data_IF_880780146852
#
_entry.id   IF_880780146852
#
_cell.length_a   1.000
_cell.length_b   1.000
_cell.length_c   1.000
_cell.angle_alpha   90.00
_cell.angle_beta   90.00
_cell.angle_gamma   90.00
#
_symmetry.space_group_name_H-M   'P 1'
#
loop_
_entity.id
_entity.type
_entity.pdbx_description
1 polymer ?
#
# COMPACT_ATOMS: atom_id res chain seq x y z
N UNK A 1 -2.58 -18.47 -13.10
CA UNK A 1 -3.90 -18.70 -12.46
C UNK A 1 -3.61 -18.09 -11.49
N UNK A 2 -5.17 -17.25 -11.32
CA UNK A 2 -5.61 -16.51 -10.52
C UNK A 2 -5.37 -16.91 -8.93
N UNK A 3 -4.48 -16.36 -7.75
CA UNK A 3 -4.66 -16.93 -6.64
C UNK A 3 -5.87 -16.18 -5.78
N UNK A 4 -5.81 -14.95 -5.90
CA UNK A 4 -7.40 -14.03 -5.62
C UNK A 4 -7.98 -13.62 -6.62
N UNK A 5 -9.29 -13.82 -7.04
CA UNK A 5 -10.24 -13.08 -7.45
C UNK A 5 -11.52 -12.32 -6.67
N UNK A 6 -11.23 -10.94 -7.32
CA UNK A 6 -12.14 -9.95 -6.63
C UNK A 6 -13.39 -9.32 -7.48
N UNK A 7 -14.71 -10.04 -7.08
CA UNK A 7 -15.49 -9.67 -8.27
C UNK A 7 -16.78 -8.94 -7.38
N UNK A 8 -17.00 -7.84 -8.62
CA UNK A 8 -17.67 -6.72 -8.46
C UNK A 8 -17.92 -6.23 -6.58
N UNK A 9 -16.66 -6.27 -5.94
CA UNK A 9 -16.83 -5.86 -4.79
C UNK A 9 -17.12 -4.31 -4.04
N UNK A 10 -17.83 -4.28 -3.63
CA UNK A 10 -18.49 -3.04 -2.57
C UNK A 10 -18.03 -2.86 -1.01
N UNK A 11 -17.80 -1.76 -0.32
CA UNK A 11 -17.42 -0.99 0.65
C UNK A 11 -17.37 0.54 0.55
N UNK A 12 -18.38 0.36 1.59
CA UNK A 12 -18.43 1.73 1.78
C UNK A 12 -18.25 2.03 3.88
N UNK A 13 -17.81 3.12 3.50
CA UNK A 13 -17.41 3.45 5.31
C UNK A 13 -18.35 4.85 5.19
N UNK A 14 -19.48 4.76 5.91
CA UNK A 14 -20.26 5.82 6.20
C UNK A 14 -20.76 6.25 4.93
N UNK A 15 -20.64 7.26 4.27
CA UNK A 15 -21.52 7.38 3.08
C UNK A 15 -20.32 7.54 2.13
N UNK A 16 -18.91 7.17 1.55
CA UNK A 16 -18.22 7.48 1.29
C UNK A 16 -18.10 5.82 0.98
N UNK A 17 -18.07 5.55 -0.89
CA UNK A 17 -17.63 4.49 -1.24
C UNK A 17 -16.00 4.64 -1.78
N UNK A 18 -15.88 3.57 -0.82
CA UNK A 18 -14.22 2.65 -0.69
C UNK A 18 -13.76 1.73 -1.92
N UNK A 19 -14.86 1.19 -2.30
CA UNK A 19 -14.92 0.29 -3.32
C UNK A 19 -15.99 0.23 -3.93
N UNK A 20 -16.38 0.45 -5.24
CA UNK A 20 -17.70 1.04 -5.97
C UNK A 20 -17.36 -0.23 -7.19
N UNK A 21 -18.25 -1.49 -6.98
CA UNK A 21 -18.45 -2.72 -8.14
C UNK A 21 -16.81 -2.95 -8.55
N UNK A 22 -15.60 -2.95 -7.31
CA UNK A 22 -14.45 -3.49 -8.29
C UNK A 22 -14.57 -3.94 -8.28
N UNK A 23 -12.98 -4.63 -9.58
CA UNK A 23 -12.94 -5.58 -10.13
C UNK A 23 -11.33 -5.88 -10.20
N UNK A 24 -10.94 -7.44 -9.62
CA UNK A 24 -9.04 -7.49 -9.43
C UNK A 24 -9.41 -8.65 -9.39
N UNK A 25 -7.67 -9.10 -9.55
CA UNK A 25 -7.54 -10.93 -9.80
C UNK A 25 -5.89 -10.67 -9.79
N UNK A 26 -5.32 -11.40 -8.74
CA UNK A 26 -4.12 -11.27 -8.59
C UNK A 26 -3.62 -12.74 -9.36
N UNK A 27 -2.77 -12.61 -10.30
CA UNK A 27 -2.15 -13.93 -11.03
C UNK A 27 -0.32 -14.35 -10.10
N UNK A 28 -0.44 -15.82 -10.19
CA UNK A 28 0.84 -16.31 -9.62
C UNK A 28 2.24 -15.48 -9.89
N UNK A 29 3.11 -15.31 -9.25
CA UNK A 29 4.65 -14.79 -9.46
C UNK A 29 3.94 -13.14 -9.43
N UNK A 30 2.68 -12.81 -9.28
CA UNK A 30 2.44 -11.20 -9.61
C UNK A 30 3.45 -10.83 -8.64
N UNK A 31 4.05 -9.61 -8.96
CA UNK A 31 4.43 -8.23 -7.81
C UNK A 31 3.42 -6.95 -7.84
N UNK A 32 2.30 -6.48 -7.49
CA UNK A 32 1.36 -5.53 -7.62
C UNK A 32 1.71 -4.20 -6.85
N UNK A 33 2.19 -3.65 -7.52
CA UNK A 33 1.44 -2.06 -6.43
C UNK A 33 0.67 -1.52 -6.49
N UNK A 34 0.08 -1.79 -5.02
CA UNK A 34 -1.44 -1.18 -5.02
C UNK A 34 -1.22 0.79 -4.81
N UNK A 35 -1.94 1.56 -4.95
CA UNK A 35 -1.24 3.15 -5.67
C UNK A 35 -2.86 3.74 -4.95
N UNK A 36 -3.24 4.83 -4.76
CA UNK A 36 -4.04 5.51 -4.51
C UNK A 36 -4.11 6.37 -3.46
N UNK A 37 -5.12 7.46 -3.59
CA UNK A 37 -5.04 8.45 -2.66
C UNK A 37 -5.42 8.23 -1.08
N UNK A 38 -5.20 8.88 0.09
CA UNK A 38 -4.96 8.94 1.22
C UNK A 38 -7.14 8.87 1.49
N UNK A 39 -7.19 7.37 2.24
CA UNK A 39 -8.53 7.09 2.26
C UNK A 39 -9.35 6.87 1.03
N UNK A 40 -8.75 6.29 0.16
CA UNK A 40 -9.54 5.58 -0.89
C UNK A 40 -10.09 4.21 -0.50
N UNK A 41 -9.21 3.71 0.63
CA UNK A 41 -9.53 2.59 1.05
C UNK A 41 -8.48 1.69 0.69
N UNK A 42 -7.01 1.97 0.13
CA UNK A 42 -6.02 0.58 0.18
C UNK A 42 -6.10 -0.84 1.00
N UNK A 43 -5.83 0.26 2.27
CA UNK A 43 -5.59 -0.90 3.21
C UNK A 43 -7.14 -1.97 4.13
N UNK A 44 -8.05 -1.11 3.70
CA UNK A 44 -9.39 -2.05 3.97
C UNK A 44 -9.31 -2.92 2.74
N UNK A 45 -8.59 -2.47 1.10
CA UNK A 45 -9.03 -3.66 0.43
C UNK A 45 -7.95 -4.64 0.77
N UNK A 46 -6.87 -4.43 0.96
CA UNK A 46 -5.80 -5.41 1.78
C UNK A 46 -6.05 -6.50 2.77
N UNK A 47 -6.95 -5.86 3.52
CA UNK A 47 -7.22 -6.62 5.06
C UNK A 47 -8.60 -7.29 4.56
N UNK A 48 -9.26 -6.94 3.67
CA UNK A 48 -10.53 -7.93 2.17
C UNK A 48 -9.58 -9.15 1.67
N UNK A 49 -8.49 -9.18 1.04
CA UNK A 49 -8.13 -10.07 0.39
C UNK A 49 -7.28 -10.77 1.53
N UNK A 50 -7.15 -10.36 2.38
CA UNK A 50 -6.47 -11.60 3.50
C UNK A 50 -7.77 -12.27 4.37
N UNK A 51 -9.17 -11.73 4.45
CA UNK A 51 -9.85 -12.13 4.90
C UNK A 51 -10.25 -11.97 6.19
N UNK A 52 -9.84 -10.71 6.69
CA UNK A 52 -9.93 -10.01 8.00
C UNK A 52 -10.97 -8.93 8.28
N UNK A 53 -11.52 -8.29 6.64
CA UNK A 53 -12.70 -8.00 6.82
C UNK A 53 -13.19 -8.80 5.56
N UNK A 54 -14.73 -8.46 5.36
CA UNK A 54 -15.44 -8.88 4.34
C UNK A 54 -15.91 -7.82 3.67
N UNK A 55 -16.14 -7.59 2.47
CA UNK A 55 -16.57 -6.46 1.35
C UNK A 55 -18.24 -6.72 2.34
N UNK A 56 -18.87 -5.36 1.54
CA UNK A 56 -20.44 -4.83 2.19
C UNK A 56 -21.17 -5.89 0.92
N UNK A 57 -20.97 -6.08 -0.68
CA UNK A 57 -21.12 -6.68 -1.35
C UNK A 57 -20.16 -7.07 -2.48
N UNK A 58 -20.86 -7.77 -3.46
CA UNK A 58 -19.44 -8.80 -4.44
C UNK A 58 -18.81 -10.01 -3.68
N UNK A 59 -18.07 -10.89 -4.35
CA UNK A 59 -17.46 -11.63 -3.88
C UNK A 59 -16.16 -11.82 -4.07
N UNK A 60 -15.09 -12.15 -3.16
CA UNK A 60 -14.13 -12.65 -2.61
C UNK A 60 -13.58 -14.49 -2.85
N UNK A 61 -12.79 -14.77 -3.92
CA UNK A 61 -12.51 -16.13 -4.29
C UNK A 61 -11.17 -16.18 -4.14
N UNK A 62 -10.91 -17.43 -3.02
CA UNK A 62 -9.57 -17.74 -2.92
C UNK A 62 -9.05 -19.08 -3.48
N UNK A 63 -7.85 -19.15 -3.95
CA UNK A 63 -7.78 -20.33 -4.43
C UNK A 63 -7.53 -21.27 -3.24
N UNK A 64 -8.34 -22.68 -3.47
CA UNK A 64 -8.04 -23.88 -2.59
C UNK A 64 -6.61 -24.10 -1.91
N UNK A 65 -6.76 -23.77 -0.50
CA UNK A 65 -4.89 -24.24 -0.16
C UNK A 65 -4.08 -22.92 -0.41
N UNK A 66 -3.94 -22.10 -0.35
CA UNK A 66 -3.49 -20.51 -1.13
C UNK A 66 -3.23 -19.64 0.39
N UNK A 67 -2.06 -19.80 0.90
CA UNK A 67 -1.96 -19.28 2.30
C UNK A 67 -1.24 -18.13 1.57
N UNK A 68 -2.18 -17.08 2.88
CA UNK A 68 -1.75 -15.74 2.62
C UNK A 68 -1.24 -15.39 3.92
N UNK A 69 -0.42 -14.22 4.24
CA UNK A 69 -0.05 -13.48 4.81
C UNK A 69 0.13 -12.13 4.75
N UNK A 70 -0.63 -11.19 5.85
CA UNK A 70 -0.64 -10.07 5.79
C UNK A 70 0.25 -9.42 6.96
N UNK A 71 0.74 -8.10 6.12
CA UNK A 71 1.48 -7.83 7.54
C UNK A 71 1.32 -5.64 7.61
N UNK A 72 0.62 -5.77 8.32
CA UNK A 72 -0.38 -4.03 8.68
C UNK A 72 1.03 -3.31 8.75
N UNK A 73 0.70 -2.06 8.87
CA UNK A 73 1.58 -0.88 8.55
C UNK A 73 2.09 -0.91 10.05
N UNK A 74 1.26 -1.27 11.16
CA UNK A 74 2.10 -0.76 12.56
C UNK A 74 1.71 -2.37 12.92
N UNK A 75 2.98 -3.50 12.85
CA UNK A 75 2.96 -4.64 13.53
C UNK A 75 2.03 -4.87 14.41
N UNK A 76 1.58 -5.86 15.23
CA UNK A 76 1.19 -5.64 16.86
C UNK A 76 1.94 -7.20 17.38
N UNK A 77 3.01 -6.56 17.45
CA UNK A 77 4.20 -7.74 18.36
C UNK A 77 3.91 -7.35 19.74
N UNK A 78 4.03 -8.82 20.51
CA UNK A 78 4.21 -8.46 22.02
C UNK A 78 5.59 -8.12 22.35
N UNK A 79 5.43 -7.12 23.03
CA UNK A 79 6.66 -6.53 23.14
C UNK A 79 7.84 -7.19 24.69
N UNK A 80 7.54 -7.81 25.25
CA UNK A 80 8.06 -8.97 26.00
C UNK A 80 8.25 -9.97 25.87
N UNK A 81 8.25 -10.27 24.65
CA UNK A 81 7.96 -11.84 23.82
C UNK A 81 10.12 -11.79 23.36
N UNK A 82 10.78 -12.78 23.17
CA UNK A 82 11.80 -13.05 22.49
C UNK A 82 11.49 -12.69 20.92
N UNK A 83 12.04 -12.48 19.81
CA UNK A 83 12.48 -12.17 18.32
C UNK A 83 11.94 -14.18 18.04
N UNK A 84 12.66 -15.06 18.47
CA UNK A 84 12.36 -16.13 18.07
C UNK A 84 10.38 -16.35 18.39
N UNK A 85 10.23 -16.61 19.67
CA UNK A 85 8.88 -16.91 19.99
C UNK A 85 7.79 -15.76 19.02
N UNK A 86 8.50 -14.23 19.01
CA UNK A 86 7.49 -13.32 17.73
C UNK A 86 7.08 -13.69 16.76
N UNK A 87 8.33 -14.73 16.03
CA UNK A 87 8.53 -15.41 14.50
C UNK A 87 7.81 -16.27 14.74
N UNK A 88 8.18 -17.29 15.60
CA UNK A 88 7.00 -18.52 16.21
C UNK A 88 5.37 -18.88 15.79
N UNK A 89 5.16 -17.66 16.45
CA UNK A 89 3.62 -17.07 16.46
C UNK A 89 3.02 -17.01 14.68
N UNK A 90 3.69 -17.02 14.15
CA UNK A 90 3.62 -17.15 12.26
C UNK A 90 3.13 -18.22 11.95
N UNK A 91 3.09 -19.03 13.14
CA UNK A 91 3.30 -20.81 13.11
C UNK A 91 2.32 -21.36 13.94
N UNK A 92 1.84 -20.17 14.58
CA UNK A 92 0.60 -21.03 15.75
C UNK A 92 -0.54 -21.64 15.67
N UNK A 93 -1.04 -21.82 14.58
CA UNK A 93 -2.07 -23.18 14.04
C UNK A 93 -0.84 -24.54 14.10
N UNK A 94 0.45 -24.06 13.24
CA UNK A 94 0.85 -26.00 12.90
C UNK A 94 1.22 -25.94 14.64
N UNK A 95 1.56 -24.92 15.20
CA UNK A 95 2.44 -25.37 17.06
C UNK A 95 0.60 -25.82 17.71
N UNK A 96 -0.25 -25.48 17.67
CA UNK A 96 -1.39 -25.91 18.24
C UNK A 96 -1.81 -27.41 17.56
N UNK A 97 -1.86 -27.57 16.81
CA UNK A 97 -2.41 -29.06 15.71
C UNK A 97 -1.27 -30.18 16.35
N UNK A 98 0.36 -29.31 16.54
CA UNK A 98 1.28 -30.58 17.19
C UNK A 98 1.19 -30.74 18.65
N UNK A 99 0.61 -29.87 18.92
CA UNK A 99 0.40 -29.44 20.85
C UNK A 99 -1.33 -30.82 21.33
N UNK A 100 -2.02 -30.55 20.83
CA UNK A 100 -3.04 -31.28 20.44
C UNK A 100 -3.07 -32.60 20.00
N UNK A 101 -1.98 -32.85 19.14
CA UNK A 101 -1.79 -34.30 18.26
C UNK A 101 -0.54 -34.73 19.95
N UNK A 102 0.17 -34.16 20.44
CA UNK A 102 1.02 -34.92 21.65
C UNK A 102 0.45 -35.26 22.53
N UNK A 103 -1.07 -34.13 22.78
CA UNK A 103 -2.30 -34.53 24.23
C UNK A 103 -3.03 -35.75 23.63
N UNK A 104 -3.13 -36.46 22.24
CA UNK A 104 -3.43 -37.76 21.87
C UNK A 104 -5.18 -36.86 21.98
N UNK A 105 -5.74 -35.38 21.84
CA UNK A 105 -7.33 -35.03 21.95
C UNK A 105 -7.63 -35.39 20.32
N UNK A 106 -8.56 -35.42 19.82
CA UNK A 106 -9.56 -35.47 18.44
C UNK A 106 -9.07 -36.82 17.71
N UNK A 107 -9.37 -36.58 16.46
CA UNK A 107 -8.77 -37.54 15.53
C UNK A 107 -7.26 -36.77 14.76
N UNK A 108 -6.40 -38.16 15.53
CA UNK A 108 -5.15 -37.89 15.51
C UNK A 108 -4.33 -38.13 13.86
N UNK A 109 -5.17 -39.19 13.09
CA UNK A 109 -4.90 -39.78 11.61
C UNK A 109 -4.66 -38.36 11.04
N UNK A 110 -5.51 -37.79 11.15
CA UNK A 110 -6.72 -36.40 10.24
C UNK A 110 -5.07 -35.37 10.99
N UNK A 111 -5.21 -35.24 11.98
CA UNK A 111 -4.05 -34.34 12.83
C UNK A 111 -2.56 -34.40 12.14
N UNK A 112 -2.52 -35.76 12.30
CA UNK A 112 -1.27 -35.97 11.47
C UNK A 112 -0.51 -35.62 10.00
N UNK A 113 -1.73 -36.14 8.91
CA UNK A 113 -1.44 -35.66 7.47
C UNK A 113 -1.65 -34.30 7.67
N UNK A 114 -2.65 -33.03 8.10
CA UNK A 114 -2.47 -32.20 7.87
C UNK A 114 -1.22 -31.15 8.57
N UNK A 115 -0.57 -31.85 9.49
CA UNK A 115 0.52 -31.35 10.02
C UNK A 115 1.70 -31.76 8.94
N UNK A 116 1.59 -32.72 8.35
CA UNK A 116 2.48 -33.15 7.45
C UNK A 116 2.36 -32.36 5.91
N UNK A 117 1.26 -32.19 5.66
CA UNK A 117 1.10 -31.31 4.87
C UNK A 117 1.35 -29.74 4.75
N UNK A 118 1.75 -29.39 6.19
CA UNK A 118 2.18 -27.84 6.37
C UNK A 118 4.05 -28.09 7.21
N UNK A 119 4.09 -29.85 6.59
CA UNK A 119 5.58 -29.69 7.04
C UNK A 119 6.23 -28.74 8.69
N UNK A 120 4.94 -28.77 9.38
CA UNK A 120 4.82 -28.52 10.75
C UNK A 120 5.94 -29.52 11.74
N UNK A 121 6.11 -30.37 11.64
CA UNK A 121 7.60 -31.23 12.47
C UNK A 121 8.77 -30.44 12.34
N UNK A 122 9.10 -29.93 11.60
CA UNK A 122 10.19 -28.80 11.35
C UNK A 122 10.65 -27.38 11.88
N UNK A 123 9.08 -27.22 12.24
CA UNK A 123 8.84 -25.69 12.32
C UNK A 123 10.00 -24.79 13.06
N UNK A 124 10.61 -25.57 14.36
CA UNK A 124 11.78 -24.61 14.93
C UNK A 124 12.79 -24.49 13.82
N UNK A 125 13.23 -25.74 13.50
CA UNK A 125 14.48 -25.14 12.13
C UNK A 125 13.94 -23.81 11.08
N UNK A 126 12.58 -24.16 10.23
CA UNK A 126 12.07 -23.35 9.93
C UNK A 126 12.12 -21.38 10.22
N UNK A 127 11.94 -21.01 11.64
CA UNK A 127 12.24 -20.12 12.32
C UNK A 127 13.32 -20.04 12.35
N UNK A 128 14.22 -21.19 12.63
CA UNK A 128 16.06 -20.45 12.67
C UNK A 128 16.50 -19.84 11.39
N UNK A 129 16.04 -20.86 10.02
CA UNK A 129 16.50 -20.00 8.60
C UNK A 129 15.73 -18.44 8.28
N UNK A 130 14.63 -19.07 8.89
CA UNK A 130 13.86 -17.20 8.49
C UNK A 130 14.51 -16.45 9.37
N UNK A 131 14.84 -16.84 10.65
CA UNK A 131 15.67 -15.26 11.13
C UNK A 131 16.68 -15.05 10.67
N UNK A 132 18.07 -16.80 10.20
CA UNK A 132 19.27 -16.16 9.79
C UNK A 132 19.16 -15.41 8.68
N UNK A 133 17.87 -15.85 7.26
CA UNK A 133 17.66 -15.02 6.38
C UNK A 133 17.59 -13.60 6.69
N UNK A 134 16.81 -13.23 7.37
CA UNK A 134 16.30 -11.63 7.83
C UNK A 134 17.18 -11.13 8.89
N UNK A 135 18.47 -11.61 9.27
CA UNK A 135 19.47 -10.99 9.98
C UNK A 135 19.21 -10.76 11.22
N UNK A 136 18.20 -11.70 11.99
CA UNK A 136 17.50 -11.30 13.27
C UNK A 136 18.37 -11.95 14.15
N UNK A 137 18.29 -11.34 15.47
CA UNK A 137 18.96 -12.07 16.81
C UNK A 137 17.43 -12.82 17.39
N UNK A 138 17.45 -13.88 17.86
CA UNK A 138 16.44 -14.69 18.33
C UNK A 138 16.00 -14.36 19.45
N UNK A 139 16.98 -14.21 20.54
CA UNK A 139 17.35 -13.26 21.91
C UNK A 139 17.08 -12.56 22.38
N UNK A 140 16.74 -11.24 21.04
CA UNK A 140 16.65 -10.39 21.55
C UNK A 140 14.69 -10.26 21.43
N UNK A 141 15.01 -9.21 22.77
CA UNK A 141 13.77 -8.72 23.06
C UNK A 141 12.60 -7.81 22.06
N UNK A 142 11.46 -7.85 21.61
CA UNK A 142 10.72 -7.08 20.36
C UNK A 142 11.05 -5.90 21.43
N UNK A 143 10.55 -5.23 22.35
CA UNK A 143 10.75 -3.40 23.41
C UNK A 143 11.88 -3.17 22.76
N UNK A 144 12.95 -4.15 22.76
CA UNK A 144 14.29 -2.78 22.79
C UNK A 144 14.62 -2.89 21.30
N UNK A 145 13.81 -3.22 19.85
CA UNK A 145 14.29 -3.45 18.85
C UNK A 145 13.57 -1.62 18.10
N UNK A 146 14.40 -1.49 17.08
CA UNK A 146 14.42 -0.01 16.45
C UNK A 146 12.88 -0.63 15.72
N UNK A 147 11.92 0.98 15.31
CA UNK A 147 11.10 0.38 14.29
C UNK A 147 11.23 -0.15 12.93
N UNK A 148 12.67 -0.30 12.38
CA UNK A 148 12.96 -0.95 10.96
C UNK A 148 13.13 -2.37 11.43
N UNK A 149 13.65 -2.57 13.05
CA UNK A 149 13.83 -4.26 12.91
C UNK A 149 12.70 -4.69 13.50
N UNK A 150 11.59 -4.39 14.49
CA UNK A 150 10.55 -4.81 14.46
C UNK A 150 9.27 -4.64 13.17
N UNK A 151 9.28 -4.00 12.28
CA UNK A 151 8.87 -4.64 10.63
C UNK A 151 9.63 -5.46 10.21
N UNK A 152 11.19 -6.13 10.30
CA UNK A 152 11.28 -7.14 9.59
C UNK A 152 11.05 -8.39 10.62
N UNK A 153 10.89 -7.84 12.23
CA UNK A 153 10.55 -9.48 13.18
C UNK A 153 9.01 -9.56 12.54
N UNK A 154 8.04 -8.64 11.78
CA UNK A 154 6.64 -8.86 11.98
C UNK A 154 7.11 -9.59 10.04
N UNK A 155 7.66 -8.87 9.21
CA UNK A 155 8.14 -9.69 7.95
C UNK A 155 7.88 -10.90 8.36
N UNK A 156 9.32 -11.41 9.04
CA UNK A 156 10.00 -12.71 9.81
C UNK A 156 8.46 -13.86 9.79
N UNK A 157 7.79 -13.00 10.90
CA UNK A 157 6.55 -13.54 11.16
C UNK A 157 5.75 -13.94 9.82
N UNK A 158 5.42 -13.14 9.59
CA UNK A 158 4.59 -13.59 7.99
C UNK A 158 5.03 -14.57 7.17
N UNK A 159 6.51 -14.77 6.81
CA UNK A 159 7.56 -15.62 5.85
C UNK A 159 7.53 -16.38 6.73
N UNK A 160 7.35 -16.89 7.61
CA UNK A 160 7.69 -18.03 8.27
C UNK A 160 6.65 -19.56 8.02
N UNK A 161 5.66 -18.52 7.50
CA UNK A 161 4.55 -19.56 7.11
C UNK A 161 4.21 -20.06 6.12
N UNK A 162 5.46 -19.30 5.69
CA UNK A 162 5.79 -19.92 3.89
C UNK A 162 4.25 -19.48 2.89
N UNK A 163 3.86 -18.25 2.94
CA UNK A 163 2.65 -18.10 2.38
C UNK A 163 3.07 -17.72 0.28
N UNK A 164 1.87 -18.30 -0.33
CA UNK A 164 1.73 -18.02 -1.84
C UNK A 164 1.14 -17.04 -1.98
N UNK A 165 0.97 -15.79 -0.88
CA UNK A 165 0.90 -14.47 -0.98
C UNK A 165 1.24 -13.45 -0.33
N UNK A 166 1.72 -12.77 -0.30
CA UNK A 166 2.36 -11.45 0.80
C UNK A 166 1.25 -10.36 0.09
N UNK A 167 0.70 -10.17 1.38
CA UNK A 167 0.05 -8.70 1.24
C UNK A 167 0.58 -7.56 2.52
N UNK A 168 1.46 -6.75 2.07
CA UNK A 168 1.83 -5.53 2.61
C UNK A 168 1.17 -4.42 2.33
N UNK A 169 1.00 -3.81 3.69
CA UNK A 169 0.93 -2.54 4.23
C UNK A 169 2.03 -1.24 4.49
N UNK A 170 2.35 -0.61 3.36
CA UNK A 170 3.27 0.31 3.38
C UNK A 170 4.79 -0.13 4.03
N UNK A 171 5.08 -0.88 4.05
CA UNK A 171 6.42 -1.75 4.06
C UNK A 171 7.55 -1.48 4.06
N UNK A 172 7.55 0.28 3.49
CA UNK A 172 8.93 0.90 3.30
C UNK A 172 8.87 2.18 4.39
N UNK A 173 7.71 2.19 5.07
CA UNK A 173 7.93 3.30 5.81
C UNK A 173 8.43 2.91 7.83
N UNK A 174 9.09 4.22 7.69
CA UNK A 174 10.01 3.69 9.27
C UNK A 174 11.52 2.89 8.52
N UNK A 175 11.76 3.04 7.40
CA UNK A 175 12.74 1.77 7.06
C UNK A 175 14.23 3.02 6.79
N UNK A 176 15.45 2.33 6.93
CA UNK A 176 16.33 3.47 6.55
C UNK A 176 16.67 3.11 5.00
N UNK A 177 17.43 3.50 4.10
CA UNK A 177 17.74 2.84 2.89
C UNK A 177 18.50 1.91 2.95
N UNK A 178 18.98 1.58 3.46
CA UNK A 178 19.97 -0.08 3.37
C UNK A 178 18.84 -0.53 3.60
N UNK A 179 17.59 -0.93 4.63
CA UNK A 179 16.62 -2.04 4.51
C UNK A 179 15.69 -1.91 3.61
N UNK A 180 15.41 -0.67 3.20
CA UNK A 180 14.66 -0.79 1.80
C UNK A 180 15.58 -1.14 0.59
N UNK A 181 16.69 -1.27 0.37
CA UNK A 181 17.16 -1.58 -0.41
C UNK A 181 17.56 -3.44 -0.51
N UNK A 182 17.67 -3.71 0.93
CA UNK A 182 17.15 -5.44 1.28
C UNK A 182 15.88 -5.46 0.88
N UNK A 183 14.88 -5.21 1.68
CA UNK A 183 13.63 -5.34 1.49
C UNK A 183 12.93 -5.44 -0.13
N UNK A 184 13.56 -4.94 -1.08
CA UNK A 184 13.71 -4.68 -2.38
C UNK A 184 13.97 -6.12 -2.91
N UNK A 185 15.40 -6.58 -2.79
CA UNK A 185 15.93 -7.80 -2.65
C UNK A 185 14.99 -9.34 -2.61
N UNK A 186 14.60 -8.84 -0.99
CA UNK A 186 13.83 -10.24 -0.14
C UNK A 186 12.17 -10.44 -1.41
N UNK A 187 11.84 -9.54 -1.38
CA UNK A 187 10.52 -9.53 -2.75
C UNK A 187 10.96 -9.53 -3.94
N UNK A 188 11.75 -9.29 -4.85
CA UNK A 188 12.14 -9.53 -6.16
C UNK A 188 12.31 -11.31 -6.02
N UNK A 189 13.15 -11.76 -4.56
CA UNK A 189 13.57 -13.39 -5.01
C UNK A 189 12.12 -14.10 -4.15
N UNK A 190 11.15 -13.69 -4.03
CA UNK A 190 10.03 -14.02 -3.58
C UNK A 190 9.30 -14.79 -4.81
N UNK A 191 9.24 -15.79 -4.35
CA UNK A 191 8.58 -16.98 -5.19
C UNK A 191 6.91 -16.74 -5.58
N UNK A 192 6.17 -16.38 -4.53
CA UNK A 192 5.02 -16.19 -3.97
C UNK A 192 4.47 -14.79 -5.04
N UNK A 193 3.34 -14.67 -4.89
CA UNK A 193 2.41 -13.30 -5.37
C UNK A 193 2.82 -11.79 -4.39
N UNK A 194 2.84 -11.12 -4.64
CA UNK A 194 2.69 -9.51 -3.63
C UNK A 194 1.85 -8.55 -3.94
N UNK A 195 1.00 -8.37 -3.00
CA UNK A 195 0.30 -6.90 -2.80
C UNK A 195 0.92 -6.29 -1.98
N UNK A 196 1.64 -4.47 -2.43
CA UNK A 196 2.10 -3.83 -1.47
C UNK A 196 1.24 -2.47 -2.27
N UNK A 197 1.53 -1.70 -0.87
CA UNK A 197 1.03 -0.47 -0.46
C UNK A 197 1.63 -0.01 0.40
N UNK A 198 2.56 1.80 -1.17
CA UNK A 198 3.51 1.49 -0.44
C UNK A 198 3.06 3.70 -1.74
N UNK A 199 3.87 4.71 -1.12
CA UNK A 199 4.01 5.77 -1.29
C UNK A 199 5.81 5.84 -1.93
N UNK A 200 6.44 5.06 -1.69
CA UNK A 200 7.72 5.27 -2.20
C UNK A 200 7.56 4.73 -4.03
N UNK A 201 8.37 6.14 -4.38
CA UNK A 201 8.32 5.56 -6.25
C UNK A 201 9.65 4.69 -6.62
N UNK A 202 10.46 4.68 -5.60
CA UNK A 202 11.45 3.95 -6.40
C UNK A 202 11.63 2.30 -6.25
N UNK A 203 10.74 2.20 -5.28
CA UNK A 203 10.51 0.58 -4.40
C UNK A 203 9.40 0.64 -5.32
N UNK A 204 8.97 1.05 -5.46
CA UNK A 204 7.76 0.58 -6.65
C UNK A 204 8.10 0.15 -8.39
N UNK A 205 9.17 1.25 -8.29
CA UNK A 205 9.66 0.87 -9.67
C UNK A 205 10.82 -0.80 -9.64
N UNK A 206 11.62 -0.82 -8.92
CA UNK A 206 12.47 -1.69 -8.63
C UNK A 206 11.82 -3.41 -8.25
N UNK A 207 10.33 -3.31 -7.95
CA UNK A 207 9.57 -4.65 -7.57
C UNK A 207 8.24 -4.72 -8.11
N UNK A 208 7.57 -3.34 -8.13
CA UNK A 208 6.47 -3.68 -8.91
C UNK A 208 6.02 -4.63 -10.34
N UNK A 209 5.48 -5.45 -11.01
CA UNK A 209 5.57 -5.96 -11.88
C UNK A 209 4.24 -5.42 -12.77
N UNK A 210 3.38 -5.18 -12.02
CA UNK A 210 2.05 -4.08 -12.25
C UNK A 210 1.44 -3.15 -11.35
N UNK A 211 0.86 -2.32 -11.67
CA UNK A 211 0.56 -0.86 -10.88
C UNK A 211 -0.87 -1.19 -10.75
N UNK A 212 -1.63 -1.14 -9.60
CA UNK A 212 -3.15 -1.00 -9.40
C UNK A 212 -3.37 0.16 -8.86
N UNK A 213 -4.05 0.92 -9.33
CA UNK A 213 -4.50 2.71 -8.74
C UNK A 213 -5.95 2.56 -8.42
N UNK A 214 -6.17 2.12 -7.29
CA UNK A 214 -7.89 2.97 -6.77
C UNK A 214 -8.01 4.77 -5.88
N UNK A 215 -8.57 4.69 -7.50
CA UNK A 215 -9.61 6.29 -7.36
C UNK A 215 -10.94 6.02 -7.61
N UNK A 216 -11.25 6.81 -6.75
CA UNK A 216 -12.86 6.32 -5.97
C UNK A 216 -13.95 5.51 -6.17
N UNK A 217 -13.32 4.77 -5.66
CA UNK A 217 -13.73 3.24 -5.75
C UNK A 217 -13.37 2.31 -6.61
N UNK A 218 -12.90 2.72 -7.75
CA UNK A 218 -12.85 2.11 -9.29
C UNK A 218 -10.99 1.51 -8.86
N UNK A 219 -10.73 -0.02 -9.61
CA UNK A 219 -9.47 -0.19 -9.52
C UNK A 219 -9.22 -0.20 -10.89
N UNK A 220 -8.16 0.89 -11.11
CA UNK A 220 -7.22 0.41 -12.77
C UNK A 220 -6.13 0.22 -12.49
N UNK A 221 -5.75 -1.22 -13.72
CA UNK A 221 -4.79 -2.04 -13.52
C UNK A 221 -3.43 -1.25 -15.05
N UNK A 222 -2.21 -1.21 -14.53
CA UNK A 222 -1.00 -0.54 -15.82
C UNK A 222 -0.49 -1.94 -15.80
N UNK A 223 -0.13 -2.23 -16.74
CA UNK A 223 1.33 -3.34 -16.64
C UNK A 223 2.71 -2.94 -16.53
N UNK A 224 3.60 -2.77 -16.06
CA UNK A 224 4.88 -2.54 -15.93
C UNK A 224 5.14 -2.27 -14.33
N UNK A 225 6.15 -1.42 -14.19
CA UNK A 225 6.57 -0.74 -12.75
C UNK A 225 6.11 0.48 -12.74
N UNK A 226 6.63 1.59 -11.69
CA UNK A 226 5.72 2.57 -11.48
C UNK A 226 6.27 3.61 -12.61
N UNK A 227 7.10 3.95 -13.07
CA UNK A 227 7.76 5.16 -14.17
C UNK A 227 6.62 4.31 -15.54
N UNK A 228 7.09 3.06 -15.94
CA UNK A 228 5.64 2.80 -17.31
C UNK A 228 4.37 3.17 -16.96
N UNK A 229 3.67 3.06 -15.39
CA UNK A 229 2.71 3.65 -15.15
C UNK A 229 2.46 5.48 -15.42
N UNK A 230 3.45 6.07 -15.41
CA UNK A 230 3.57 7.13 -15.02
C UNK A 230 3.25 7.74 -16.77
N UNK A 231 4.07 7.25 -17.35
CA UNK A 231 3.94 7.42 -18.72
C UNK A 231 2.50 7.15 -19.17
N UNK A 232 1.82 6.41 -19.35
CA UNK A 232 0.63 5.77 -19.42
C UNK A 232 -0.31 6.64 -18.98
N UNK A 233 -0.28 7.08 -17.86
CA UNK A 233 -1.32 7.90 -17.31
C UNK A 233 -1.22 9.65 -17.71
N UNK A 234 0.03 9.72 -18.01
CA UNK A 234 0.42 11.27 -18.72
C UNK A 234 -0.47 11.29 -19.91
N UNK A 235 -0.21 10.53 -21.03
CA UNK A 235 -0.96 9.73 -22.32
C UNK A 235 -2.21 10.00 -22.38
N UNK A 236 -2.96 8.98 -21.13
CA UNK A 236 -3.81 9.16 -20.98
C UNK A 236 -4.80 10.59 -20.60
N UNK A 237 -4.18 11.02 -19.92
CA UNK A 237 -4.84 12.28 -19.52
C UNK A 237 -4.74 13.44 -20.37
N UNK A 238 -3.24 13.34 -21.41
CA UNK A 238 -3.29 14.31 -23.04
C UNK A 238 -4.57 13.80 -23.70
N UNK A 239 -4.78 12.42 -23.80
CA UNK A 239 -5.75 11.77 -24.55
C UNK A 239 -7.23 12.46 -23.88
N UNK A 240 -7.40 12.50 -22.91
CA UNK A 240 -8.69 12.47 -22.14
C UNK A 240 -9.12 14.57 -22.14
N UNK A 241 -8.00 15.60 -22.30
CA UNK A 241 -8.32 16.81 -22.69
C UNK A 241 -7.87 17.26 -24.29
N UNK A 242 -7.60 16.11 -24.77
CA UNK A 242 -7.92 16.30 -26.32
C UNK A 242 -9.33 16.38 -26.30
N UNK A 243 -9.83 15.33 -26.11
CA UNK A 243 -11.31 14.86 -26.21
C UNK A 243 -12.60 15.75 -25.10
N UNK A 244 -11.83 16.48 -24.09
CA UNK A 244 -12.42 16.96 -23.58
C UNK A 244 -12.62 18.63 -23.84
N UNK A 245 -11.67 19.19 -24.66
CA UNK A 245 -11.78 20.11 -25.38
C UNK A 245 -12.38 20.28 -26.30
N UNK A 246 -12.26 18.82 -27.34
CA UNK A 246 -13.27 18.99 -28.27
C UNK A 246 -14.90 19.09 -27.77
N UNK A 247 -15.18 17.99 -26.75
CA UNK A 247 -16.67 18.09 -26.24
C UNK A 247 -16.93 19.77 -25.70
N UNK A 248 -16.37 20.25 -25.41
CA UNK A 248 -16.60 21.70 -24.94
C UNK A 248 -16.52 23.17 -26.15
N UNK A 249 -15.71 22.83 -27.28
CA UNK A 249 -15.75 23.52 -28.31
C UNK A 249 -17.47 23.00 -29.14
N UNK A 250 -17.83 21.83 -28.91
CA UNK A 250 -19.17 21.70 -30.14
C UNK A 250 -20.48 22.16 -28.58
N UNK A 251 -20.30 21.99 -27.12
CA UNK A 251 -21.06 22.44 -26.43
C UNK A 251 -21.25 23.68 -26.55
N UNK A 252 -19.82 24.41 -26.87
CA UNK A 252 -19.88 26.56 -26.99
C UNK A 252 -20.88 26.57 -28.06
N UNK A 253 -20.56 25.56 -29.55
CA UNK A 253 -21.39 25.86 -30.65
C UNK A 253 -22.89 25.60 -30.75
N UNK A 254 -23.28 24.68 -29.98
CA UNK A 254 -24.83 24.52 -29.71
C UNK A 254 -25.19 25.46 -29.11
N UNK A 255 -24.73 25.74 -27.93
CA UNK A 255 -24.91 27.17 -26.57
C UNK A 255 -25.41 28.36 -27.67
N UNK A 256 -24.06 28.71 -28.41
CA UNK A 256 -24.83 29.67 -29.62
C UNK A 256 -26.14 29.63 -30.33
N UNK A 257 -25.91 28.55 -30.61
CA UNK A 257 -26.88 28.31 -31.85
C UNK A 257 -28.50 28.14 -30.73
N UNK A 258 -28.74 27.95 -29.33
CA UNK A 258 -29.61 28.02 -29.24
C UNK A 258 -30.14 29.71 -29.04
N UNK A 259 -29.00 30.51 -28.16
CA UNK A 259 -28.99 31.98 -27.97
C UNK A 259 -29.15 32.36 -29.41
N UNK A 260 -29.09 32.47 -30.53
CA UNK A 260 -29.38 32.89 -32.12
C UNK A 260 -31.17 32.56 -32.61
N UNK A 261 -32.07 31.71 -31.28
CA UNK A 261 -33.16 31.77 -31.61
C UNK A 261 -33.51 30.59 -32.72
N UNK A 262 -33.66 29.71 -31.95
CA UNK A 262 -34.37 28.63 -32.66
C UNK A 262 -35.83 28.37 -32.93
N UNK A 263 -36.74 28.43 -34.30
CA UNK A 263 -37.79 28.33 -34.26
C UNK A 263 -37.53 26.56 -34.50
N UNK A 264 -38.56 26.50 -32.93
CA UNK A 264 -38.88 25.50 -31.92
C UNK A 264 -39.52 24.36 -32.77
N UNK A 265 -39.94 24.45 -33.62
CA UNK A 265 -41.04 23.48 -34.67
C UNK A 265 -41.06 22.77 -35.02
N UNK A 266 -40.06 22.08 -35.47
CA UNK A 266 -39.06 20.84 -35.78
C UNK A 266 -38.93 19.82 -35.36
N UNK A 267 -39.09 18.63 -35.59
CA UNK A 267 -38.44 17.58 -34.85
C UNK A 267 -36.93 17.70 -34.94
N UNK A 268 -36.16 18.34 -35.99
CA UNK A 268 -34.73 18.15 -35.99
C UNK A 268 -34.11 19.20 -35.07
N UNK A 269 -35.24 20.23 -34.25
CA UNK A 269 -34.65 20.93 -33.47
C UNK A 269 -34.56 20.25 -32.30
N UNK A 270 -35.88 19.43 -31.72
CA UNK A 270 -35.92 18.90 -30.49
C UNK A 270 -34.99 17.66 -30.11
N UNK A 271 -34.30 16.54 -31.25
CA UNK A 271 -33.15 16.44 -31.08
C UNK A 271 -32.16 16.90 -30.33
N UNK A 272 -31.49 18.25 -31.03
CA UNK A 272 -30.36 18.59 -30.74
C UNK A 272 -30.73 19.56 -29.29
N UNK A 273 -31.79 19.72 -29.03
CA UNK A 273 -31.55 20.11 -27.41
C UNK A 273 -31.21 18.93 -26.82
N UNK A 274 -32.11 17.98 -26.64
CA UNK A 274 -31.92 17.03 -25.71
C UNK A 274 -30.13 16.12 -26.16
N UNK A 275 -30.00 16.41 -27.29
CA UNK A 275 -28.21 16.22 -27.16
C UNK A 275 -27.42 17.35 -26.47
N UNK A 276 -27.29 18.96 -26.13
CA UNK A 276 -27.35 19.37 -25.45
C UNK A 276 -27.49 19.77 -24.54
N UNK A 277 -28.33 19.26 -23.47
CA UNK A 277 -28.50 18.98 -22.11
C UNK A 277 -27.51 17.69 -21.78
N UNK A 278 -27.49 16.49 -22.29
CA UNK A 278 -26.68 15.47 -22.38
C UNK A 278 -25.13 16.25 -22.22
N UNK A 279 -24.99 17.14 -23.55
CA UNK A 279 -23.47 17.61 -23.40
C UNK A 279 -23.02 18.40 -21.64
N UNK A 280 -24.34 18.94 -21.33
CA UNK A 280 -23.91 19.73 -20.14
C UNK A 280 -23.90 19.05 -19.26
N UNK A 281 -24.96 17.63 -18.49
CA UNK A 281 -24.95 16.88 -17.65
C UNK A 281 -23.83 16.27 -17.65
N UNK A 282 -23.35 15.67 -18.90
CA UNK A 282 -21.53 15.07 -18.82
C UNK A 282 -20.66 15.80 -18.68
N UNK A 283 -20.60 17.39 -18.72
CA UNK A 283 -19.88 18.63 -18.35
C UNK A 283 -19.62 18.84 -17.14
N UNK A 284 -21.17 18.74 -16.44
CA UNK A 284 -21.01 18.99 -15.47
C UNK A 284 -20.55 17.89 -14.01
N UNK A 285 -20.67 16.46 -14.15
CA UNK A 285 -20.51 15.47 -14.00
C UNK A 285 -18.67 15.65 -14.17
N UNK A 286 -18.13 16.10 -14.99
CA UNK A 286 -16.79 16.18 -15.75
C UNK A 286 -15.97 16.95 -14.17
N UNK A 287 -16.86 17.76 -13.79
CA UNK A 287 -16.42 19.05 -12.85
C UNK A 287 -16.12 18.72 -11.62
N UNK A 288 -17.24 18.03 -11.21
CA UNK A 288 -16.34 17.46 -9.57
C UNK A 288 -15.84 16.38 -9.48
N UNK A 289 -15.46 15.83 -10.64
CA UNK A 289 -14.31 14.75 -10.73
C UNK A 289 -12.62 15.51 -10.67
N UNK A 290 -12.48 16.74 -10.60
CA UNK A 290 -11.65 17.88 -10.82
C UNK A 290 -11.36 18.45 -9.10
N UNK A 291 -12.34 18.67 -8.88
CA UNK A 291 -12.58 19.82 -7.86
C UNK A 291 -12.10 19.91 -6.19
N UNK A 292 -11.48 18.43 -6.03
CA UNK A 292 -11.62 18.08 -4.34
C UNK A 292 -10.17 18.18 -3.96
N UNK A 293 -9.03 18.74 -4.91
CA UNK A 293 -7.49 19.47 -4.01
C UNK A 293 -6.71 20.16 -3.99
N UNK A 294 -7.43 21.09 -3.90
CA UNK A 294 -6.53 22.61 -3.31
C UNK A 294 -6.33 22.16 -1.61
N UNK A 295 -4.69 21.60 -1.58
CA UNK A 295 -3.91 21.88 -1.02
C UNK A 295 -3.14 23.44 -0.53
N UNK A 296 -4.13 24.25 0.32
CA UNK A 296 -3.42 25.57 0.64
C UNK A 296 -2.78 24.92 1.94
N UNK A 297 -1.36 25.61 1.69
CA UNK A 297 -0.24 25.59 2.36
C UNK A 297 -0.47 26.81 3.21
N UNK A 298 -1.01 26.71 4.22
CA UNK A 298 -1.16 28.14 5.34
C UNK A 298 0.49 28.34 5.49
N UNK A 299 1.02 29.32 4.70
CA UNK A 299 2.12 29.70 4.79
C UNK A 299 2.46 31.15 6.45
N UNK A 300 2.48 30.74 7.40
CA UNK A 300 2.58 30.97 8.59
C UNK A 300 3.71 32.64 8.81
N UNK A 301 3.34 33.23 9.83
CA UNK A 301 3.61 34.61 9.85
C UNK A 301 5.39 35.15 9.67
N UNK A 302 5.63 36.29 9.20
CA UNK A 302 6.75 37.12 8.78
C UNK A 302 7.90 36.81 10.53
N UNK A 303 8.50 35.84 10.48
CA UNK A 303 9.78 35.82 11.17
C UNK A 303 11.26 36.33 10.48
N UNK A 304 12.53 36.30 10.77
CA UNK A 304 13.27 37.04 10.54
C UNK A 304 14.08 36.23 9.59
N UNK A 305 14.85 37.03 9.12
CA UNK A 305 16.11 36.04 7.85
C UNK A 305 16.73 34.96 8.70
N UNK A 306 17.34 34.87 9.87
CA UNK A 306 18.00 33.56 10.34
C UNK A 306 17.08 32.66 11.30
N UNK A 307 17.08 31.45 11.21
CA UNK A 307 15.83 30.78 11.46
C UNK A 307 16.76 29.97 12.60
N UNK A 308 17.81 29.66 12.85
CA UNK A 308 18.76 28.78 13.64
C UNK A 308 20.51 28.77 13.26
N UNK A 309 21.22 28.90 14.51
CA UNK A 309 22.57 29.15 14.33
C UNK A 309 22.96 28.01 15.37
N UNK A 310 23.82 27.00 15.08
CA UNK A 310 24.50 25.96 15.69
C UNK A 310 25.94 26.31 15.26
N UNK A 311 26.59 26.28 16.68
CA UNK A 311 27.99 25.67 17.17
C UNK A 311 28.77 25.29 17.82
N UNK A 312 29.40 24.20 17.82
CA UNK A 312 30.35 23.69 18.33
C UNK A 312 29.46 22.09 18.40
N UNK A 313 28.15 22.18 18.13
CA UNK A 313 27.48 21.47 18.61
C UNK A 313 27.98 19.61 19.17
N UNK A 314 27.38 19.49 20.16
CA UNK A 314 27.86 18.09 20.50
C UNK A 314 26.94 17.51 21.45
N UNK A 315 26.16 15.99 20.97
CA UNK A 315 25.30 15.19 21.32
C UNK A 315 25.99 14.28 21.84
N UNK A 316 25.52 12.97 23.35
CA UNK A 316 25.92 11.99 23.81
C UNK A 316 24.74 11.81 23.92
N UNK A 317 24.42 10.12 24.20
CA UNK A 317 23.81 9.25 24.82
C UNK A 317 24.22 7.90 25.54
N UNK A 318 24.34 8.32 26.83
CA UNK A 318 25.32 7.29 27.23
C UNK A 318 26.49 7.49 26.88
N UNK A 319 27.16 6.13 26.51
CA UNK A 319 28.95 6.09 25.80
C UNK A 319 28.55 6.42 24.16
N UNK A 320 27.55 6.75 23.95
CA UNK A 320 27.34 6.39 22.31
C UNK A 320 27.28 8.28 21.82
N UNK A 321 28.29 8.45 21.21
CA UNK A 321 28.77 10.09 20.46
C UNK A 321 27.57 10.32 19.46
N UNK A 322 26.48 11.19 19.35
CA UNK A 322 25.19 11.07 18.50
C UNK A 322 25.47 12.31 17.67
N UNK A 323 26.26 13.56 17.99
CA UNK A 323 26.90 14.60 17.04
C UNK A 323 27.73 14.97 17.61
N UNK A 324 28.97 15.47 16.81
CA UNK A 324 30.45 15.89 17.24
C UNK A 324 30.41 16.99 16.73
N UNK A 325 30.90 18.37 17.28
CA UNK A 325 31.11 19.40 17.15
C UNK A 325 30.85 20.04 15.85
N UNK A 326 29.25 19.70 15.73
CA UNK A 326 28.30 20.31 14.54
C UNK A 326 28.10 21.78 14.80
N UNK A 327 28.58 22.44 13.65
CA UNK A 327 28.20 24.17 13.06
C UNK A 327 27.51 24.01 11.93
N UNK A 328 26.57 24.88 11.94
CA UNK A 328 25.54 24.81 10.66
C UNK A 328 24.63 26.61 11.03
N UNK A 329 24.65 27.24 9.90
CA UNK A 329 23.65 28.37 9.92
C UNK A 329 22.29 28.07 8.85
N UNK A 330 21.06 28.29 9.74
CA UNK A 330 19.72 27.70 8.75
C UNK A 330 19.11 29.29 8.60
N UNK A 331 18.86 29.17 7.39
CA UNK A 331 18.30 30.25 6.78
C UNK A 331 17.05 30.34 6.38
N UNK A 332 16.03 30.88 6.15
CA UNK A 332 14.52 30.99 6.06
C UNK A 332 14.41 30.89 4.20
N UNK A 333 13.82 29.60 4.17
CA UNK A 333 13.60 29.27 2.82
C UNK A 333 14.70 28.08 2.56
N UNK A 334 15.50 27.55 3.35
CA UNK A 334 16.08 26.48 3.41
C UNK A 334 15.69 25.49 3.53
N UNK A 335 15.22 24.41 2.77
CA UNK A 335 15.17 23.21 2.92
C UNK A 335 16.18 22.17 3.07
N UNK A 336 16.29 21.92 4.34
CA UNK A 336 17.10 21.02 4.68
C UNK A 336 16.87 19.83 5.26
N UNK A 337 17.02 18.61 4.64
CA UNK A 337 16.85 17.34 4.27
C UNK A 337 17.77 16.74 5.71
N UNK A 338 17.55 16.05 6.47
CA UNK A 338 18.15 15.26 7.71
C UNK A 338 17.93 13.98 7.26
N UNK A 339 19.12 13.46 6.34
CA UNK A 339 19.30 11.73 5.59
C UNK A 339 20.49 11.44 6.91
N UNK A 340 19.93 9.73 7.03
CA UNK A 340 20.50 8.87 8.02
C UNK A 340 20.22 7.69 8.48
N UNK A 341 20.92 6.80 9.26
CA UNK A 341 20.45 5.20 9.31
C UNK A 341 19.26 5.78 10.47
N UNK A 342 18.29 4.98 11.05
CA UNK A 342 17.61 5.31 12.50
C UNK A 342 18.36 5.14 13.72
N UNK A 343 17.79 5.77 14.50
CA UNK A 343 19.08 5.83 15.62
C UNK A 343 19.92 6.76 15.03
N UNK A 344 20.67 7.70 13.97
CA UNK A 344 21.46 8.65 13.51
C UNK A 344 21.58 9.94 14.35
N UNK A 345 20.22 10.13 15.36
CA UNK A 345 20.19 11.45 16.36
C UNK A 345 19.18 12.56 15.71
N UNK A 346 18.94 11.59 14.55
CA UNK A 346 17.79 12.90 13.16
C UNK A 346 16.18 13.59 13.92
N UNK A 347 15.94 13.16 15.12
CA UNK A 347 14.84 13.41 15.99
C UNK A 347 15.47 14.16 17.84
N UNK A 348 16.67 14.09 17.77
CA UNK A 348 17.46 14.46 19.02
C UNK A 348 17.59 15.80 18.96
#
# INVERSE_FOLDING_TARGET
>A
MALITLLDAQLAFGHVPLLDHAGFSLETAERVGLIGRNGTGKSSMLKILAGLEKPDDGLVQVQSNTRIAYVAQEPQLDAASSVFDAVADGLQRVRHLIDEYSLGHGDLDAMQSEIESLDGWNWEQRVGETLQRLHLRPDAIVSTLSGGTKKRVALAQALVAQPEVLLLDEPTNHLDLDSIEWLEGLLVDFKGSIITITHDRSFLDNVATRIVELDRGKLLSYPGNFAAYLLQKEEQLAQEAVINARADKLLAQEEVWIRKGVEARRTRATARIVRLDNLRAAREARREVVGSVNMDVNSGAISGKLVAELTHVSKTFGERKIVHDFSATILRGDKIGLLGPNGAGKTT
#
